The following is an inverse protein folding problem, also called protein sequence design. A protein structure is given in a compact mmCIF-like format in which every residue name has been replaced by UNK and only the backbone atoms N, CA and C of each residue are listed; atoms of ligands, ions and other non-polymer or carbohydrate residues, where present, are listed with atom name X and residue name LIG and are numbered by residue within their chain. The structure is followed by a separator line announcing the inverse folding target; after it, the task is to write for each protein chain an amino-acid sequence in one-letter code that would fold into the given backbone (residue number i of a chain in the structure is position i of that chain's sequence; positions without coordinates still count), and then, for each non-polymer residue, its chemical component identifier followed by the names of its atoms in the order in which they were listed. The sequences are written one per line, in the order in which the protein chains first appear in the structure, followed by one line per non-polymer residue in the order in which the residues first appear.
data_IF_562849881547
#
_entry.id   IF_562849881547
#
_cell.length_a   1.000
_cell.length_b   1.000
_cell.length_c   1.000
_cell.angle_alpha   90.00
_cell.angle_beta   90.00
_cell.angle_gamma   90.00
#
_symmetry.space_group_name_H-M   'P 1'
#
loop_
_entity.id
_entity.type
_entity.pdbx_description
1 polymer ?
#
# COMPACT_ATOMS: atom_id res chain seq x y z
N UNK A 1 -17.99 6.93 42.31
CA UNK A 1 -16.26 6.45 42.52
C UNK A 1 -15.93 6.53 40.73
N UNK A 2 -14.75 6.23 40.46
CA UNK A 2 -14.48 6.44 39.18
C UNK A 2 -13.59 5.11 39.18
N UNK A 3 -14.92 3.76 38.95
CA UNK A 3 -14.16 2.48 38.78
C UNK A 3 -13.90 2.00 37.52
N UNK A 4 -13.58 2.47 36.42
CA UNK A 4 -13.08 1.88 34.97
C UNK A 4 -11.35 2.99 34.84
N UNK A 5 -11.10 2.25 34.38
CA UNK A 5 -9.82 3.18 33.71
C UNK A 5 -10.06 3.95 32.36
N UNK A 6 -9.66 5.16 31.96
CA UNK A 6 -9.75 5.21 31.02
C UNK A 6 -8.50 4.91 30.09
N UNK A 7 -8.72 3.52 29.11
CA UNK A 7 -8.00 2.97 28.25
C UNK A 7 -8.68 1.48 28.22
N UNK A 8 -8.83 0.45 29.22
CA UNK A 8 -9.51 -0.68 28.82
C UNK A 8 -10.40 -1.25 28.63
N UNK A 9 -11.34 -0.21 28.09
CA UNK A 9 -13.01 -0.14 27.47
C UNK A 9 -12.67 -0.36 26.23
N UNK A 10 -12.01 -0.70 25.37
CA UNK A 10 -11.94 -0.07 23.78
C UNK A 10 -11.37 -2.22 23.31
N UNK A 11 -10.51 -2.45 24.49
CA UNK A 11 -9.61 -3.90 23.52
C UNK A 11 -10.57 -4.63 23.78
N UNK A 12 -11.54 -5.53 22.20
CA UNK A 12 -12.11 -6.49 21.88
C UNK A 12 -11.49 -7.99 22.29
N UNK A 13 -11.70 -8.72 22.61
CA UNK A 13 -11.17 -10.36 22.47
C UNK A 13 -11.71 -11.16 21.23
N UNK A 14 -12.48 -10.32 20.92
CA UNK A 14 -13.07 -10.39 19.08
C UNK A 14 -12.54 -9.50 18.02
N UNK A 15 -11.49 -10.21 18.00
CA UNK A 15 -10.57 -9.26 16.79
C UNK A 15 -11.55 -9.31 15.48
N UNK A 16 -11.31 -8.38 14.59
CA UNK A 16 -11.40 -8.87 13.06
C UNK A 16 -10.99 -9.24 11.54
N UNK A 17 -9.59 -9.61 12.73
CA UNK A 17 -8.88 -10.51 12.06
C UNK A 17 -8.01 -11.25 12.58
N UNK A 18 -7.06 -12.55 12.17
CA UNK A 18 -6.26 -13.32 12.43
C UNK A 18 -4.89 -12.18 12.34
N UNK A 19 -4.06 -12.63 13.47
CA UNK A 19 -2.39 -12.18 14.06
C UNK A 19 -2.02 -13.14 13.48
N UNK A 20 -0.77 -13.21 12.80
CA UNK A 20 0.65 -14.14 12.10
C UNK A 20 1.55 -13.41 12.37
N UNK A 21 2.35 -14.22 13.18
CA UNK A 21 3.67 -13.45 13.95
C UNK A 21 4.16 -13.63 12.60
N UNK A 22 5.72 -12.76 12.19
CA UNK A 22 6.57 -13.01 11.49
C UNK A 22 7.35 -12.79 11.54
N UNK A 23 8.46 -14.29 10.95
CA UNK A 23 9.66 -14.35 11.60
C UNK A 23 10.43 -12.86 10.71
N UNK A 24 11.14 -11.90 12.03
CA UNK A 24 11.80 -10.94 11.63
C UNK A 24 12.99 -11.14 11.12
N UNK A 25 13.87 -10.64 9.73
CA UNK A 25 15.07 -10.75 9.73
C UNK A 25 15.71 -9.97 10.67
N UNK A 26 16.65 -9.15 10.73
CA UNK A 26 17.13 -8.25 11.36
C UNK A 26 17.43 -7.05 10.39
N UNK A 27 17.31 -5.96 10.60
CA UNK A 27 17.15 -4.67 9.71
C UNK A 27 19.39 -4.79 8.92
N UNK A 28 19.67 -5.30 9.38
CA UNK A 28 21.21 -5.88 8.56
C UNK A 28 20.95 -6.80 8.12
N UNK A 29 20.38 -7.73 8.01
CA UNK A 29 20.40 -9.09 6.96
C UNK A 29 19.66 -8.40 6.23
N UNK A 30 18.23 -7.40 5.93
CA UNK A 30 17.69 -6.78 5.09
C UNK A 30 18.55 -5.62 4.55
N UNK A 31 18.84 -5.29 5.00
CA UNK A 31 19.82 -4.37 4.06
C UNK A 31 20.91 -4.76 3.35
N UNK A 32 21.76 -6.24 3.84
CA UNK A 32 22.90 -6.67 3.07
C UNK A 32 21.83 -7.34 1.80
N UNK A 33 21.14 -8.53 2.03
CA UNK A 33 20.28 -8.83 1.08
C UNK A 33 19.63 -7.86 -0.19
N UNK A 34 19.49 -6.73 -0.16
CA UNK A 34 18.94 -5.38 -0.70
C UNK A 34 19.72 -4.73 -1.78
N UNK A 35 20.98 -4.30 -0.92
CA UNK A 35 22.27 -3.91 -1.54
C UNK A 35 22.54 -5.32 -2.42
N UNK A 36 22.58 -6.45 -2.24
CA UNK A 36 23.22 -7.32 -3.21
C UNK A 36 22.37 -7.99 -4.16
N UNK A 37 21.18 -7.33 -3.89
CA UNK A 37 20.33 -8.13 -4.79
C UNK A 37 19.58 -7.17 -5.88
N UNK A 38 19.82 -5.89 -5.61
CA UNK A 38 19.63 -4.25 -6.28
C UNK A 38 20.75 -4.36 -6.80
N UNK A 39 22.10 -4.54 -6.78
CA UNK A 39 23.44 -4.12 -7.34
C UNK A 39 23.07 -4.70 -8.99
N UNK A 40 22.85 -5.60 -9.50
CA UNK A 40 23.09 -6.08 -10.58
C UNK A 40 21.65 -5.35 -11.96
N UNK A 41 20.60 -4.95 -10.84
CA UNK A 41 19.84 -4.08 -11.55
C UNK A 41 19.56 -2.88 -12.03
N UNK A 42 20.46 -1.57 -10.82
CA UNK A 42 21.05 -0.51 -11.60
C UNK A 42 22.27 -0.28 -11.30
N UNK A 43 22.13 1.15 -11.96
CA UNK A 43 23.75 1.53 -12.28
C UNK A 43 24.13 1.97 -11.04
N UNK A 44 23.50 2.38 -10.02
CA UNK A 44 24.17 2.64 -8.65
C UNK A 44 23.21 2.53 -7.59
N UNK A 45 23.46 1.79 -6.80
CA UNK A 45 22.60 1.04 -5.53
C UNK A 45 23.54 1.94 -4.96
N UNK A 46 22.53 2.50 -3.22
CA UNK A 46 23.16 2.10 -1.61
C UNK A 46 21.77 1.84 -0.67
N UNK A 47 22.16 1.24 -0.03
CA UNK A 47 21.02 0.95 1.08
C UNK A 47 21.95 1.09 2.68
N UNK A 48 21.42 1.80 2.91
CA UNK A 48 21.72 2.33 4.78
C UNK A 48 20.64 2.02 6.10
N UNK A 49 21.01 1.80 6.75
CA UNK A 49 20.07 1.73 8.16
C UNK A 49 20.40 3.29 8.61
N UNK A 50 19.48 3.72 8.47
CA UNK A 50 19.15 5.21 8.41
C UNK A 50 18.18 5.58 9.36
N UNK A 51 17.77 6.71 9.94
CA UNK A 51 17.22 6.92 10.98
C UNK A 51 15.58 7.83 10.12
N UNK A 52 14.26 6.87 10.44
CA UNK A 52 13.33 7.69 9.02
C UNK A 52 12.97 9.10 9.57
N UNK A 53 13.15 9.32 8.36
CA UNK A 53 12.88 10.98 7.83
C UNK A 53 11.39 11.69 8.59
N UNK A 54 11.79 12.69 9.04
CA UNK A 54 9.97 13.33 9.10
C UNK A 54 8.99 13.41 7.40
N UNK A 55 8.14 12.22 7.48
CA UNK A 55 7.09 12.38 7.00
C UNK A 55 5.80 13.06 6.27
N UNK A 56 5.56 13.85 7.17
CA UNK A 56 4.87 14.93 7.50
C UNK A 56 5.14 16.07 6.68
N UNK A 57 5.87 16.45 6.10
CA UNK A 57 6.79 17.23 5.13
C UNK A 57 7.36 17.07 4.26
N UNK A 58 7.29 18.22 3.10
CA UNK A 58 8.16 17.71 1.21
C UNK A 58 9.30 16.99 1.69
N UNK A 59 9.53 15.84 0.37
CA UNK A 59 8.66 15.49 -0.35
C UNK A 59 7.37 14.54 -0.01
N UNK A 60 7.78 13.74 1.25
CA UNK A 60 6.39 12.94 1.36
C UNK A 60 5.03 13.52 1.86
N UNK A 61 5.22 14.42 2.41
CA UNK A 61 3.70 15.30 2.57
C UNK A 61 2.51 13.92 2.96
N UNK A 62 2.85 13.13 4.01
CA UNK A 62 2.05 11.91 4.47
C UNK A 62 1.40 12.65 5.80
N UNK A 63 0.43 11.67 6.63
CA UNK A 63 -0.36 12.11 7.51
C UNK A 63 0.42 11.53 9.00
N UNK A 64 1.63 10.87 9.12
CA UNK A 64 2.71 10.64 9.98
C UNK A 64 3.29 10.90 9.86
N UNK A 65 4.37 10.90 11.17
CA UNK A 65 5.97 11.68 11.31
C UNK A 65 6.82 10.24 10.61
N UNK A 66 6.45 9.02 10.84
CA UNK A 66 7.81 8.32 10.42
C UNK A 66 6.94 6.80 10.39
N UNK A 67 7.71 5.76 9.53
CA UNK A 67 7.75 4.26 9.85
C UNK A 67 7.66 3.17 11.07
N UNK A 68 8.53 3.95 11.92
CA UNK A 68 9.00 3.54 13.07
C UNK A 68 7.87 3.50 14.58
N UNK A 69 8.30 1.70 14.85
CA UNK A 69 6.83 1.48 16.02
C UNK A 69 6.75 0.10 15.79
N UNK A 70 5.29 -0.26 16.49
CA UNK A 70 5.45 -2.01 16.53
C UNK A 70 4.39 -2.06 15.04
N UNK A 71 5.28 -2.61 13.91
CA UNK A 71 4.73 -2.73 12.89
C UNK A 71 4.10 -3.48 12.79
N UNK A 72 2.95 -3.69 11.74
CA UNK A 72 1.94 -4.61 11.18
C UNK A 72 1.60 -4.61 9.78
N UNK A 73 1.21 -5.42 8.99
CA UNK A 73 0.69 -5.50 7.48
C UNK A 73 -0.94 -5.82 7.85
N UNK A 74 -1.85 -5.11 7.02
CA UNK A 74 -3.00 -5.28 7.01
C UNK A 74 -2.94 -5.79 6.16
N UNK A 75 -3.69 -7.02 5.56
CA UNK A 75 -4.13 -7.53 4.75
C UNK A 75 -5.99 -8.44 4.56
N UNK A 76 -6.38 -7.85 3.18
CA UNK A 76 -7.69 -8.37 2.61
C UNK A 76 -7.50 -9.46 1.74
N UNK A 77 -8.27 -10.43 1.85
CA UNK A 77 -8.31 -11.61 0.70
C UNK A 77 -9.64 -11.42 -0.04
N UNK A 78 -9.96 -10.89 -1.19
CA UNK A 78 -11.24 -11.20 -1.62
C UNK A 78 -11.16 -12.81 -1.71
N UNK A 79 -12.14 -13.70 -1.19
CA UNK A 79 -11.73 -15.47 -1.51
C UNK A 79 -12.64 -15.76 -2.50
N UNK A 80 -13.34 -15.00 -3.31
CA UNK A 80 -14.23 -15.10 -4.41
C UNK A 80 -14.19 -13.78 -4.93
N UNK A 81 -14.10 -13.84 -6.84
CA UNK A 81 -14.20 -12.67 -7.24
C UNK A 81 -15.07 -12.18 -7.64
N UNK A 82 -16.62 -12.77 -7.41
CA UNK A 82 -18.02 -12.50 -7.63
C UNK A 82 -18.74 -11.41 -6.92
N UNK A 83 -18.76 -10.40 -7.12
CA UNK A 83 -19.37 -9.10 -6.22
C UNK A 83 -18.45 -8.16 -6.06
N UNK A 84 -16.96 -8.27 -6.21
CA UNK A 84 -15.66 -7.58 -6.05
C UNK A 84 -15.78 -6.23 -5.93
N UNK A 85 -16.50 -5.65 -6.52
CA UNK A 85 -16.79 -4.02 -6.93
C UNK A 85 -17.85 -3.66 -5.77
N UNK A 86 -18.66 -4.27 -4.83
CA UNK A 86 -19.57 -4.12 -4.08
C UNK A 86 -19.01 -4.36 -2.21
N UNK A 87 -18.29 -5.40 -2.50
CA UNK A 87 -17.16 -5.27 -1.27
C UNK A 87 -16.58 -3.93 -0.37
N UNK A 88 -16.99 -3.69 0.79
CA UNK A 88 -16.60 -2.38 1.53
C UNK A 88 -15.73 -3.50 2.62
N UNK A 89 -14.86 -2.49 3.09
CA UNK A 89 -13.94 -2.66 4.51
C UNK A 89 -13.99 -1.36 5.12
N UNK A 90 -13.90 -1.03 6.49
CA UNK A 90 -14.47 -0.11 7.48
C UNK A 90 -12.63 0.09 7.92
N UNK A 91 -11.66 0.51 7.47
CA UNK A 91 -10.68 0.19 8.41
C UNK A 91 -10.36 1.12 9.56
N UNK A 92 -11.78 1.97 10.36
CA UNK A 92 -11.98 2.08 11.53
C UNK A 92 -11.58 0.96 11.97
N UNK A 93 -12.56 0.31 12.34
CA UNK A 93 -12.66 -0.89 13.06
C UNK A 93 -11.44 -2.25 12.95
N UNK A 94 -10.90 -2.00 12.61
CA UNK A 94 -9.66 -2.43 12.66
C UNK A 94 -8.52 -1.75 13.75
N UNK A 95 -8.66 -0.13 13.20
CA UNK A 95 -7.50 0.23 13.98
C UNK A 95 -7.83 0.38 15.40
N UNK A 96 -9.42 0.56 15.98
CA UNK A 96 -10.14 0.75 17.17
C UNK A 96 -9.93 -0.17 18.04
N UNK A 97 -10.27 -1.71 17.34
CA UNK A 97 -9.42 -2.85 18.15
C UNK A 97 -8.13 -2.83 18.79
N UNK A 98 -7.32 -2.35 18.48
CA UNK A 98 -5.74 -2.76 19.00
C UNK A 98 -5.88 -1.29 19.77
N UNK A 99 -6.04 -0.52 19.90
CA UNK A 99 -6.46 0.59 20.85
C UNK A 99 -4.81 2.17 20.85
N UNK A 100 -4.27 1.37 19.82
CA UNK A 100 -3.16 2.06 19.60
C UNK A 100 -3.15 3.14 18.73
N UNK A 101 -2.53 4.23 18.94
CA UNK A 101 -2.09 5.25 18.19
C UNK A 101 -1.35 4.88 16.85
N UNK A 102 -1.97 4.57 15.89
CA UNK A 102 -1.48 4.47 14.51
C UNK A 102 -1.26 5.11 13.29
N UNK A 103 -0.38 4.77 12.43
CA UNK A 103 -0.02 5.68 11.10
C UNK A 103 -0.29 4.27 10.32
N UNK A 104 -1.47 4.82 9.02
CA UNK A 104 -1.43 3.70 8.24
C UNK A 104 -1.40 4.16 6.46
N UNK A 105 -0.47 3.59 5.97
CA UNK A 105 -0.07 3.29 4.85
C UNK A 105 -0.43 2.40 3.92
N UNK A 106 -0.47 2.61 2.65
CA UNK A 106 -0.76 0.91 2.12
C UNK A 106 -1.43 1.01 0.99
N UNK A 107 -2.48 -0.20 0.51
CA UNK A 107 -2.91 -0.46 -0.58
C UNK A 107 -4.02 -1.06 -1.14
N UNK A 108 -5.12 -0.04 -1.73
CA UNK A 108 -6.02 -1.09 -1.94
C UNK A 108 -7.51 -0.21 -3.14
N UNK A 109 -8.01 -0.85 -3.76
CA UNK A 109 -8.73 -0.29 -4.86
C UNK A 109 -10.20 0.26 -4.21
N UNK A 110 -10.85 1.27 -5.13
CA UNK A 110 -11.70 2.61 -4.41
C UNK A 110 -12.54 2.36 -5.66
N UNK A 111 -14.12 1.79 -4.94
CA UNK A 111 -15.08 1.52 -6.31
C UNK A 111 -16.57 2.09 -5.70
N UNK A 112 -17.13 2.22 -7.04
CA UNK A 112 -18.96 2.71 -6.84
C UNK A 112 -19.70 1.73 -6.35
N UNK A 113 -20.39 1.48 -5.44
CA UNK A 113 -21.18 2.64 -5.59
C UNK A 113 -20.62 3.48 -4.10
N UNK A 114 -19.79 2.61 -3.77
CA UNK A 114 -19.36 2.91 -1.84
C UNK A 114 -18.45 4.50 -2.04
N UNK A 115 -17.58 4.65 -3.04
CA UNK A 115 -16.98 5.78 -3.45
C UNK A 115 -17.49 6.73 -4.61
N UNK A 116 -17.33 8.04 -4.57
CA UNK A 116 -17.81 8.60 -5.64
C UNK A 116 -17.43 8.19 -7.37
N UNK A 117 -16.11 7.62 -7.33
CA UNK A 117 -15.46 7.02 -8.73
C UNK A 117 -14.81 6.19 -8.17
N UNK A 118 -14.41 5.05 -9.74
CA UNK A 118 -13.49 4.51 -9.59
C UNK A 118 -11.98 4.56 -9.60
N UNK A 119 -11.25 3.97 -8.53
CA UNK A 119 -9.74 4.22 -8.31
C UNK A 119 -9.03 3.64 -7.91
N UNK A 120 -7.75 3.92 -7.48
CA UNK A 120 -6.96 2.78 -6.26
C UNK A 120 -6.62 3.23 -5.23
N UNK A 121 -6.89 3.43 -4.33
CA UNK A 121 -6.80 4.16 -2.54
C UNK A 121 -5.21 3.89 -1.89
N UNK A 122 -4.79 5.38 -2.30
CA UNK A 122 -3.81 5.37 -1.36
C UNK A 122 -3.52 5.36 0.02
N UNK A 123 -3.85 4.56 0.76
CA UNK A 123 -4.08 5.24 2.55
C UNK A 123 -2.56 5.77 2.68
N UNK A 124 -3.16 6.82 3.52
CA UNK A 124 -2.67 8.05 3.80
C UNK A 124 -3.34 8.33 5.91
N UNK A 125 -3.60 7.38 6.49
CA UNK A 125 -4.28 8.12 7.22
C UNK A 125 -3.58 7.62 9.21
N UNK A 126 -3.88 8.28 9.66
CA UNK A 126 -3.27 8.52 10.99
C UNK A 126 -4.89 7.97 12.04
N UNK A 127 -4.38 7.23 12.78
CA UNK A 127 -5.93 7.00 14.59
C UNK A 127 -5.38 7.63 15.64
N UNK A 128 -6.04 7.75 15.90
CA UNK A 128 -5.20 8.24 17.77
C UNK A 128 -6.37 7.95 19.05
N UNK A 129 -6.24 7.18 19.61
CA UNK A 129 -7.08 6.26 20.42
C UNK A 129 -7.95 7.20 21.16
N UNK A 130 -8.90 7.09 21.80
CA UNK A 130 -10.00 5.88 21.26
C UNK A 130 -11.03 6.67 19.73
N UNK A 131 -10.39 7.54 19.26
CA UNK A 131 -11.10 7.97 18.30
C UNK A 131 -11.05 9.28 17.47
N UNK A 132 -9.60 9.73 17.36
CA UNK A 132 -9.20 10.42 16.55
C UNK A 132 -8.94 10.16 15.33
N UNK A 133 -9.06 10.38 14.36
CA UNK A 133 -9.32 10.10 12.66
C UNK A 133 -8.82 11.52 11.87
N UNK A 134 -7.45 11.55 11.48
CA UNK A 134 -7.07 12.34 10.06
C UNK A 134 -6.99 11.58 9.12
N UNK A 135 -7.54 11.44 8.09
CA UNK A 135 -7.34 10.39 6.91
C UNK A 135 -6.89 11.84 5.75
N UNK A 136 -5.65 11.47 5.03
CA UNK A 136 -5.38 12.23 4.29
C UNK A 136 -4.96 11.61 2.81
N UNK A 137 -6.11 10.44 2.85
CA UNK A 137 -5.50 9.15 2.08
C UNK A 137 -6.24 9.97 0.39
N UNK A 138 -5.66 9.37 -0.65
CA UNK A 138 -5.62 9.87 -1.49
C UNK A 138 -6.25 8.81 -2.58
N UNK A 139 -7.67 8.86 -3.40
CA UNK A 139 -8.05 8.44 -4.11
C UNK A 139 -7.44 8.68 -5.72
N UNK A 140 -6.20 8.28 -6.03
CA UNK A 140 -5.52 8.56 -7.52
C UNK A 140 -6.10 7.38 -7.86
N UNK A 141 -5.35 7.15 -9.49
CA UNK A 141 -5.69 5.74 -10.52
C UNK A 141 -4.48 5.23 -10.29
N UNK A 142 -4.12 4.00 -10.12
CA UNK A 142 -3.41 3.50 -8.74
C UNK A 142 -2.60 2.76 -8.46
N UNK A 143 -1.57 3.00 -7.26
CA UNK A 143 -0.76 1.41 -6.84
C UNK A 143 -1.04 0.12 -6.05
N UNK A 144 -0.32 0.13 -5.20
CA UNK A 144 -0.06 -1.37 -4.73
C UNK A 144 0.97 -1.37 -3.51
N UNK A 145 1.45 -1.80 -3.05
CA UNK A 145 2.44 -2.12 -1.81
C UNK A 145 3.84 -2.76 -1.74
N UNK A 146 4.69 -2.01 -0.91
CA UNK A 146 5.78 -2.05 0.00
C UNK A 146 5.52 -1.08 1.68
N UNK A 147 5.29 -1.40 2.35
CA UNK A 147 5.66 -1.09 3.89
C UNK A 147 6.46 0.31 4.51
N UNK A 148 6.23 1.40 3.33
CA UNK A 148 7.39 2.95 3.30
C UNK A 148 7.30 3.49 2.41
N UNK A 149 7.87 4.06 2.35
CA UNK A 149 7.89 5.67 0.65
C UNK A 149 8.91 5.27 -0.24
N UNK A 150 8.62 5.13 -1.13
CA UNK A 150 9.55 5.27 -2.10
C UNK A 150 9.81 6.94 -2.98
N UNK A 151 10.76 7.51 -3.38
CA UNK A 151 10.62 8.51 -4.15
C UNK A 151 10.88 8.76 -5.03
N UNK A 152 10.18 8.85 -6.55
CA UNK A 152 11.03 8.91 -7.57
C UNK A 152 11.05 10.36 -7.71
N UNK A 153 12.44 10.37 -8.66
CA UNK A 153 12.99 12.11 -8.53
C UNK A 153 13.20 12.47 -10.16
N UNK A 154 12.95 11.55 -10.94
CA UNK A 154 12.72 11.80 -12.40
C UNK A 154 12.54 10.53 -13.38
N UNK A 155 12.50 10.54 -14.32
CA UNK A 155 12.53 9.86 -15.51
C UNK A 155 11.10 10.01 -15.93
N UNK A 156 10.29 8.90 -16.62
CA UNK A 156 8.98 8.89 -16.46
C UNK A 156 8.45 7.03 -16.06
N UNK A 157 7.10 7.12 -15.72
CA UNK A 157 6.67 5.88 -14.54
C UNK A 157 5.74 5.30 -15.68
N UNK A 158 5.87 4.03 -16.24
CA UNK A 158 4.35 3.12 -16.22
C UNK A 158 3.92 3.29 -15.23
N UNK A 159 2.09 3.63 -15.51
CA UNK A 159 1.12 3.73 -14.09
C UNK A 159 -0.13 3.04 -15.13
N UNK A 160 -0.74 1.71 -14.21
CA UNK A 160 -2.17 2.02 -14.84
C UNK A 160 -3.15 2.82 -14.44
N UNK A 161 -4.19 2.82 -15.15
CA UNK A 161 -5.10 3.92 -14.43
C UNK A 161 -6.57 2.84 -14.43
N UNK A 162 -7.51 3.32 -13.72
CA UNK A 162 -8.88 2.87 -13.66
C UNK A 162 -9.62 3.80 -14.91
N UNK A 163 -10.61 3.29 -15.43
CA UNK A 163 -11.69 4.22 -15.71
C UNK A 163 -13.00 4.90 -15.16
N UNK A 164 -13.13 6.26 -14.86
CA UNK A 164 -13.94 7.14 -13.88
C UNK A 164 -15.30 6.12 -13.93
N UNK A 165 -15.71 5.35 -14.57
CA UNK A 165 -16.76 4.27 -15.07
C UNK A 165 -16.69 3.61 -16.08
N UNK A 166 -17.47 2.14 -16.02
CA UNK A 166 -17.46 0.79 -16.39
C UNK A 166 -18.76 0.80 -16.74
N UNK A 167 -18.79 -0.33 -18.00
CA UNK A 167 -20.67 -0.44 -18.13
C UNK A 167 -21.00 -1.81 -17.48
N UNK A 168 -22.02 -2.03 -17.08
CA UNK A 168 -22.54 -2.46 -16.05
C UNK A 168 -23.57 -3.91 -17.04
N UNK A 169 -23.14 -5.35 -16.19
CA UNK A 169 -23.12 -5.50 -15.00
C UNK A 169 -20.97 -5.55 -15.20
N UNK A 170 -20.85 -4.93 -13.95
CA UNK A 170 -19.32 -4.99 -13.65
C UNK A 170 -18.85 -5.88 -13.98
N UNK A 171 -17.50 -6.15 -15.51
CA UNK A 171 -16.66 -7.14 -15.55
C UNK A 171 -16.16 -7.96 -14.12
N UNK A 172 -15.58 -9.33 -14.10
CA UNK A 172 -15.00 -9.65 -13.52
C UNK A 172 -13.62 -9.09 -13.06
N UNK A 173 -13.15 -9.45 -12.05
CA UNK A 173 -11.60 -9.04 -11.73
C UNK A 173 -10.84 -8.77 -12.70
N UNK A 174 -10.55 -10.18 -13.02
CA UNK A 174 -9.73 -10.19 -14.11
C UNK A 174 -10.07 -9.08 -15.45
N UNK A 175 -11.30 -9.39 -15.68
CA UNK A 175 -11.24 -8.91 -17.05
C UNK A 175 -11.47 -7.10 -16.65
N UNK A 176 -11.70 -6.51 -15.37
CA UNK A 176 -11.63 -5.34 -14.65
C UNK A 176 -10.05 -5.03 -15.14
N UNK A 177 -9.05 -6.00 -14.42
CA UNK A 177 -7.63 -5.69 -14.73
C UNK A 177 -7.07 -5.08 -16.29
N UNK A 178 -7.86 -6.58 -17.10
CA UNK A 178 -7.22 -6.23 -18.48
C UNK A 178 -7.93 -5.02 -19.17
N UNK A 179 -8.76 -4.24 -18.80
CA UNK A 179 -9.70 -2.85 -18.79
C UNK A 179 -8.92 -1.37 -18.81
N UNK A 180 -7.67 -1.65 -17.46
CA UNK A 180 -6.89 -0.65 -16.91
C UNK A 180 -6.13 0.27 -18.25
N UNK A 181 -6.34 1.45 -18.11
CA UNK A 181 -5.06 2.19 -19.24
C UNK A 181 -3.70 1.67 -18.48
N UNK A 182 -2.69 1.91 -19.26
CA UNK A 182 -1.36 2.19 -18.65
C UNK A 182 -0.48 3.12 -19.05
N UNK A 183 -0.62 4.29 -18.80
CA UNK A 183 0.11 5.51 -19.31
C UNK A 183 1.52 5.62 -19.14
N UNK A 184 2.41 6.21 -19.67
CA UNK A 184 3.88 6.47 -19.20
C UNK A 184 3.26 8.02 -18.53
N UNK A 185 3.87 8.11 -17.52
CA UNK A 185 4.15 9.98 -16.52
C UNK A 185 5.38 10.59 -16.64
N UNK A 186 5.54 11.39 -17.17
CA UNK A 186 6.83 12.11 -17.08
C UNK A 186 6.67 12.80 -15.70
N UNK A 187 8.00 12.54 -14.57
CA UNK A 187 8.05 12.82 -13.06
C UNK A 187 8.11 14.44 -13.27
N UNK A 188 7.72 15.34 -13.56
CA UNK A 188 7.67 16.57 -13.10
C UNK A 188 8.03 17.30 -12.22
N UNK A 189 7.73 16.59 -11.10
CA UNK A 189 7.93 16.76 -10.07
C UNK A 189 7.93 15.47 -8.60
N UNK A 190 8.45 15.30 -7.77
CA UNK A 190 9.15 14.60 -6.74
C UNK A 190 7.74 13.88 -6.33
N UNK A 191 7.64 12.33 -7.50
CA UNK A 191 6.36 11.45 -7.29
C UNK A 191 6.29 10.05 -5.87
N UNK A 192 5.73 10.50 -5.07
CA UNK A 192 6.17 9.57 -3.63
C UNK A 192 4.53 8.74 -3.81
N UNK A 193 5.38 7.58 -3.38
CA UNK A 193 4.63 6.02 -3.20
C UNK A 193 4.85 4.88 -1.86
N UNK A 194 3.50 4.55 -2.09
CA UNK A 194 3.67 4.14 -0.60
C UNK A 194 2.47 2.84 -0.65
N UNK A 195 3.14 1.22 0.18
CA UNK A 195 2.24 -0.12 0.60
C UNK A 195 2.74 -1.10 1.66
N UNK A 196 2.97 -2.02 1.57
CA UNK A 196 3.15 -3.46 1.79
C UNK A 196 3.64 -4.50 0.52
N UNK A 197 4.97 -5.39 0.75
CA UNK A 197 5.60 -6.10 -0.41
C UNK A 197 5.57 -7.34 1.30
N UNK A 198 6.11 -8.51 0.69
CA UNK A 198 5.97 -9.68 1.09
C UNK A 198 6.91 -10.24 0.27
N UNK A 199 8.20 -11.16 1.03
CA UNK A 199 9.30 -12.59 0.92
C UNK A 199 8.76 -13.60 0.29
N UNK A 200 7.38 -13.64 -0.07
CA UNK A 200 6.71 -15.05 -0.42
C UNK A 200 7.21 -15.19 -2.20
N UNK A 201 6.93 -16.52 -2.22
CA UNK A 201 7.16 -16.37 -4.33
C UNK A 201 5.91 -15.61 -4.73
N UNK A 202 6.25 -14.53 -5.52
CA UNK A 202 4.97 -13.76 -6.32
C UNK A 202 4.57 -14.70 -7.47
N UNK A 203 3.08 -14.42 -6.73
CA UNK A 203 2.17 -15.43 -7.63
C UNK A 203 1.41 -14.42 -8.54
N UNK A 204 1.29 -14.53 -10.36
CA UNK A 204 0.95 -14.17 -11.35
C UNK A 204 -0.46 -13.58 -10.99
N UNK A 205 -1.12 -12.52 -11.33
CA UNK A 205 -2.25 -12.04 -11.11
C UNK A 205 -3.27 -13.04 -12.26
N UNK A 206 -2.54 -12.53 -13.23
CA UNK A 206 -3.00 -13.83 -14.30
C UNK A 206 -1.94 -13.94 -15.39
N UNK A 207 -1.88 -14.89 -16.20
CA UNK A 207 -0.97 -15.93 -16.88
C UNK A 207 -0.75 -15.19 -19.14
N UNK A 208 -1.64 -14.27 -18.97
CA UNK A 208 -1.63 -14.08 -20.12
C UNK A 208 -1.54 -12.36 -20.16
N UNK A 209 -1.52 -11.27 -19.18
CA UNK A 209 -1.95 -10.20 -18.90
C UNK A 209 -0.15 -9.13 -18.57
N UNK A 210 0.60 -8.23 -19.14
CA UNK A 210 1.57 -7.66 -19.11
C UNK A 210 2.05 -6.50 -19.40
N UNK A 211 2.35 -6.08 -18.89
CA UNK A 211 2.48 -4.33 -18.69
C UNK A 211 4.11 -3.61 -18.99
N UNK A 212 4.54 -3.56 -20.47
CA UNK A 212 6.33 -3.27 -20.35
C UNK A 212 7.29 -3.79 -20.03
N UNK A 213 6.80 -5.55 -20.66
CA UNK A 213 6.84 -6.92 -20.60
C UNK A 213 7.07 -7.35 -19.36
N UNK A 214 6.73 -6.32 -18.11
CA UNK A 214 6.58 -7.01 -16.61
C UNK A 214 5.26 -7.75 -16.85
N UNK A 215 5.74 -8.91 -15.93
CA UNK A 215 3.43 -9.76 -15.47
C UNK A 215 3.32 -8.98 -14.02
N UNK A 216 1.84 -9.03 -14.21
CA UNK A 216 0.80 -8.17 -13.24
C UNK A 216 1.27 -9.87 -12.10
N UNK A 217 1.45 -9.08 -10.77
CA UNK A 217 1.38 -9.96 -9.43
C UNK A 217 0.16 -9.67 -8.46
N UNK A 218 -0.13 -10.59 -7.79
CA UNK A 218 -1.30 -10.59 -6.99
C UNK A 218 -0.98 -9.60 -5.43
N UNK A 219 0.09 -9.61 -5.05
CA UNK A 219 1.44 -8.84 -3.83
C UNK A 219 2.42 -8.34 -4.54
N UNK A 220 2.53 -7.20 -3.80
CA UNK A 220 4.14 -6.78 -3.76
C UNK A 220 4.56 -5.91 -5.18
N UNK A 221 4.55 -4.91 -4.71
CA UNK A 221 3.81 -3.63 -5.06
C UNK A 221 3.87 -2.22 -4.55
N UNK A 222 3.72 -0.62 -5.42
CA UNK A 222 3.78 0.04 -4.84
C UNK A 222 2.42 1.43 -5.26
N UNK A 223 2.25 2.39 -3.98
CA UNK A 223 1.27 3.39 -4.62
C UNK A 223 1.81 4.62 -5.08
N UNK A 224 1.84 5.61 -5.83
CA UNK A 224 2.68 6.94 -6.25
C UNK A 224 1.50 7.75 -6.73
N UNK A 225 1.93 9.00 -5.66
CA UNK A 225 1.34 10.12 -6.17
C UNK A 225 2.43 11.67 -6.71
N UNK A 226 1.83 11.97 -7.28
CA UNK A 226 2.75 13.55 -6.86
C UNK A 226 1.97 14.88 -6.50
N UNK A 227 2.37 15.70 -6.13
CA UNK A 227 2.16 17.03 -5.66
C UNK A 227 1.15 18.04 -6.86
N UNK A 228 1.08 17.26 -8.22
CA UNK A 228 0.58 18.03 -9.60
C UNK A 228 -0.72 17.30 -9.60
N UNK A 229 -1.34 16.59 -8.59
CA UNK A 229 -2.47 15.38 -8.20
C UNK A 229 -2.22 14.02 -9.93
N UNK A 230 -0.82 13.97 -10.38
CA UNK A 230 -0.78 12.81 -11.13
C UNK A 230 -0.29 11.57 -10.65
N UNK A 231 -0.57 10.58 -10.60
CA UNK A 231 -0.06 9.51 -10.43
C UNK A 231 -0.86 8.13 -10.46
N UNK A 232 -0.33 6.86 -10.20
CA UNK A 232 -1.01 5.64 -10.78
C UNK A 232 -0.48 3.84 -10.16
N UNK A 233 -0.74 3.48 -10.87
CA UNK A 233 -0.64 1.93 -11.08
C UNK A 233 0.92 1.54 -11.48
N UNK A 234 1.77 2.42 -10.65
CA UNK A 234 3.18 2.39 -11.13
C UNK A 234 3.72 0.40 -10.98
N UNK A 235 3.90 -0.14 -12.49
CA UNK A 235 4.20 -1.21 -12.98
C UNK A 235 5.72 -0.74 -12.74
N UNK A 236 6.60 -0.36 -13.42
CA UNK A 236 7.93 0.34 -13.93
C UNK A 236 7.99 1.68 -13.79
N UNK A 237 9.42 2.03 -13.97
CA UNK A 237 9.87 3.44 -14.75
C UNK A 237 9.94 2.88 -16.23
N UNK A 238 10.40 3.85 -16.79
CA UNK A 238 10.01 3.31 -18.41
C UNK A 238 11.43 4.46 -19.30
N UNK A 239 12.26 4.92 -18.38
CA UNK A 239 13.58 5.55 -18.54
C UNK A 239 14.51 5.22 -17.74
N UNK A 240 15.55 3.71 -17.27
CA UNK A 240 16.12 3.18 -16.31
C UNK A 240 17.23 3.65 -16.47
N UNK A 241 18.02 4.24 -17.42
CA UNK A 241 18.90 4.74 -17.48
C UNK A 241 19.47 6.13 -16.98
N UNK A 242 18.09 6.76 -16.40
CA UNK A 242 18.01 8.37 -15.46
C UNK A 242 16.76 8.36 -14.60
N UNK A 243 16.24 6.77 -14.39
CA UNK A 243 15.55 6.95 -12.98
C UNK A 243 16.01 7.05 -11.72
N UNK A 244 15.62 7.90 -11.20
CA UNK A 244 16.29 8.26 -9.49
C UNK A 244 15.46 7.43 -8.50
N UNK A 245 15.66 6.64 -7.38
CA UNK A 245 14.55 6.16 -6.49
C UNK A 245 15.25 6.57 -5.20
N UNK A 246 14.49 6.89 -4.05
CA UNK A 246 15.29 7.30 -2.71
C UNK A 246 14.13 6.46 -1.96
N UNK A 247 14.12 5.41 -1.27
CA UNK A 247 13.28 4.41 -0.54
C UNK A 247 13.44 4.61 1.09
N UNK A 248 12.57 4.88 1.80
CA UNK A 248 12.80 4.15 3.21
C UNK A 248 11.28 3.53 3.55
N UNK A 249 11.94 2.25 4.51
CA UNK A 249 11.02 0.96 4.34
C UNK A 249 11.42 0.38 6.25
N UNK A 250 10.20 -0.16 6.40
CA UNK A 250 10.51 -0.94 7.81
C UNK A 250 9.97 -2.58 7.57
N UNK A 251 10.47 -3.31 8.37
CA UNK A 251 9.93 -4.60 8.74
C UNK A 251 8.74 -4.59 9.26
N UNK A 252 7.34 -5.38 9.35
CA UNK A 252 6.64 -5.77 9.82
C UNK A 252 6.70 -6.74 11.07
N UNK A 253 6.22 -6.81 12.05
CA UNK A 253 6.70 -7.69 13.00
C UNK A 253 5.49 -9.17 12.87
N UNK A 254 3.97 -8.58 12.43
CA UNK A 254 3.39 -9.47 12.26
C UNK A 254 1.84 -8.82 11.14
N UNK A 255 1.55 -10.05 10.44
CA UNK A 255 0.26 -9.56 9.73
C UNK A 255 -1.05 -9.76 9.97
N UNK A 256 -1.73 -8.79 9.81
CA UNK A 256 -3.30 -8.96 10.41
C UNK A 256 -3.98 -9.35 9.32
N UNK A 257 -4.10 -10.80 8.98
CA UNK A 257 -5.30 -11.36 8.11
C UNK A 257 -6.82 -11.09 8.18
N UNK A 258 -7.39 -10.23 7.59
CA UNK A 258 -8.73 -10.05 7.52
C UNK A 258 -9.89 -11.05 6.73
N UNK A 259 -10.16 -11.92 7.15
CA UNK A 259 -11.23 -12.59 6.47
C UNK A 259 -12.04 -12.42 6.85
N UNK A 260 -13.31 -13.16 5.64
CA UNK A 260 -14.77 -13.46 5.81
C UNK A 260 -14.50 -14.81 7.05
N UNK A 261 -14.64 -14.16 7.96
CA UNK A 261 -14.37 -15.51 8.67
C UNK A 261 -15.84 -16.07 9.43
N UNK A 262 -16.02 -17.19 8.54
CA UNK A 262 -17.14 -17.77 9.46
C UNK A 262 -16.96 -18.53 11.00
N UNK A 263 -17.77 -17.97 12.00
CA UNK A 263 -17.29 -18.76 13.34
C UNK A 263 -18.52 -20.21 13.04
N UNK A 264 -17.41 -21.71 13.25
CA UNK A 264 -17.63 -22.79 13.20
C UNK A 264 -17.82 -23.18 14.76
#
# INVERSE_FOLDING_TARGET
MAEVPNGDSYTTDELPYVEIPLLTPTISEIAEVLHNEMQPLFHEVNVDIASCPCLTVAPYNLAGVGLCGNTSVIMYYPENSEGWNHRTKNIRDMLTASCRDSFVIGATYATKPSMPYYGHLIMNATYRAPNGIRNESRIISANKALGGVLRIKNGRVACNVMWDDYEEPMPRFYDFIQQQQCPEIDVESDMVAVGTMLSEKPELLTNQEQRYGLNLYKRSEFHCFSNIETGGQFISDTTPDTTEYEGYFNVAEQINFVGDFVSV
#
